data_IF_015588225102
#
_entry.id   IF_015588225102
#
_cell.length_a   1.000
_cell.length_b   1.000
_cell.length_c   1.000
_cell.angle_alpha   90.00
_cell.angle_beta   90.00
_cell.angle_gamma   90.00
#
_symmetry.space_group_name_H-M   'P 1'
#
loop_
_entity.id
_entity.type
_entity.pdbx_description
1 polymer ?
#
# COMPACT_ATOMS: atom_id res chain seq x y z
N UNK A 1 -38.01 -29.15 51.16
CA UNK A 1 -36.91 -27.97 50.87
C UNK A 1 -35.32 -28.05 51.08
N UNK A 2 -34.47 -29.26 51.47
CA UNK A 2 -33.19 -29.75 50.93
C UNK A 2 -32.79 -29.80 49.36
N UNK A 3 -33.48 -30.55 49.10
CA UNK A 3 -33.75 -30.63 47.43
C UNK A 3 -33.75 -29.14 46.46
N UNK A 4 -34.76 -28.79 47.22
CA UNK A 4 -34.90 -27.24 46.43
C UNK A 4 -33.33 -26.89 46.34
N UNK A 5 -32.79 -25.98 47.63
CA UNK A 5 -31.56 -25.75 47.72
C UNK A 5 -30.60 -26.58 47.01
N UNK A 6 -30.30 -27.54 46.74
CA UNK A 6 -29.61 -28.55 46.13
C UNK A 6 -29.68 -28.25 44.51
N UNK A 7 -30.89 -28.13 43.63
CA UNK A 7 -30.83 -27.96 42.82
C UNK A 7 -30.61 -26.46 42.28
N UNK A 8 -30.98 -25.44 43.04
CA UNK A 8 -30.58 -24.10 43.15
C UNK A 8 -29.17 -23.79 43.03
N UNK A 9 -28.70 -24.47 43.67
CA UNK A 9 -27.34 -24.58 44.17
C UNK A 9 -26.41 -24.83 42.72
N UNK A 10 -26.64 -25.98 41.82
CA UNK A 10 -26.30 -26.49 40.43
C UNK A 10 -26.92 -25.85 39.54
N UNK A 11 -28.01 -25.00 39.47
CA UNK A 11 -28.35 -23.96 38.18
C UNK A 11 -27.49 -22.73 38.62
N UNK A 12 -26.95 -22.36 39.65
CA UNK A 12 -26.14 -21.11 39.81
C UNK A 12 -24.83 -21.61 39.45
N UNK A 13 -24.69 -23.35 39.75
CA UNK A 13 -23.22 -23.48 39.62
C UNK A 13 -22.88 -23.84 37.80
N UNK A 14 -24.32 -24.02 36.95
CA UNK A 14 -23.92 -23.97 35.62
C UNK A 14 -23.96 -22.46 35.17
N UNK A 15 -24.61 -21.62 35.70
CA UNK A 15 -24.74 -20.67 35.14
C UNK A 15 -22.85 -19.87 35.64
N UNK A 16 -22.76 -20.12 36.68
CA UNK A 16 -21.18 -19.51 36.83
C UNK A 16 -20.21 -20.22 35.94
N UNK A 17 -20.45 -21.53 35.73
CA UNK A 17 -19.28 -22.04 34.83
C UNK A 17 -20.38 -21.76 32.92
N UNK A 18 -21.23 -21.78 32.53
CA UNK A 18 -20.76 -20.99 31.63
C UNK A 18 -21.01 -19.91 30.94
N UNK A 19 -21.05 -18.74 32.32
CA UNK A 19 -20.25 -17.20 32.21
C UNK A 19 -18.87 -17.45 32.19
N UNK A 20 -18.05 -18.45 32.84
CA UNK A 20 -16.62 -18.76 32.73
C UNK A 20 -16.06 -18.87 31.24
N UNK A 21 -16.83 -19.95 30.98
CA UNK A 21 -16.26 -20.45 29.33
C UNK A 21 -16.98 -19.39 28.54
N UNK A 22 -17.70 -18.57 28.65
CA UNK A 22 -18.25 -17.02 27.32
C UNK A 22 -16.95 -16.10 27.93
N UNK A 23 -16.73 -15.74 28.74
CA UNK A 23 -15.70 -14.71 29.44
C UNK A 23 -14.28 -15.42 28.67
N UNK A 24 -13.64 -16.42 28.89
CA UNK A 24 -12.68 -17.09 28.77
C UNK A 24 -12.82 -17.58 27.22
N UNK A 25 -13.64 -17.76 26.60
CA UNK A 25 -13.75 -17.63 25.10
C UNK A 25 -13.94 -16.30 24.28
N UNK A 26 -13.87 -14.99 25.12
CA UNK A 26 -14.06 -14.14 24.74
C UNK A 26 -12.48 -13.18 24.69
N UNK A 27 -11.54 -13.62 25.90
CA UNK A 27 -10.47 -13.41 26.03
C UNK A 27 -9.40 -14.16 25.04
N UNK A 28 -10.13 -15.62 25.00
CA UNK A 28 -8.61 -16.52 24.05
C UNK A 28 -9.40 -15.35 22.10
N UNK A 29 -9.86 -15.15 22.03
CA UNK A 29 -10.18 -14.48 20.63
C UNK A 29 -9.83 -13.08 20.82
N UNK A 30 -9.51 -12.11 21.60
CA UNK A 30 -8.71 -11.12 21.88
C UNK A 30 -7.74 -10.84 21.99
N UNK A 31 -6.99 -12.32 22.54
CA UNK A 31 -5.10 -12.57 22.34
C UNK A 31 -5.13 -13.35 21.11
N UNK A 32 -5.90 -14.23 20.32
CA UNK A 32 -5.84 -13.97 18.66
C UNK A 32 -5.78 -13.09 17.63
N UNK A 33 -6.48 -12.26 17.92
CA UNK A 33 -6.73 -10.90 17.17
C UNK A 33 -5.38 -9.93 17.46
N UNK A 34 -4.72 -10.01 18.58
CA UNK A 34 -3.89 -9.35 18.94
C UNK A 34 -2.53 -9.75 18.26
N UNK A 35 -2.96 -11.10 18.61
CA UNK A 35 -1.53 -11.96 17.86
C UNK A 35 -1.51 -11.85 16.06
N UNK A 36 -2.62 -12.03 15.86
CA UNK A 36 -2.78 -11.55 14.40
C UNK A 36 -2.31 -10.75 13.54
N UNK A 37 -3.00 -9.23 14.41
CA UNK A 37 -2.37 -7.96 14.10
C UNK A 37 -0.84 -8.04 14.26
N UNK A 38 -0.41 -8.64 15.76
CA UNK A 38 1.39 -8.35 15.39
C UNK A 38 2.22 -8.98 14.28
N UNK A 39 1.51 -10.25 13.66
CA UNK A 39 1.91 -11.68 13.15
C UNK A 39 2.18 -10.55 11.76
N UNK A 40 0.90 -10.04 11.38
CA UNK A 40 0.41 -9.15 10.11
C UNK A 40 1.48 -8.16 10.09
N UNK A 41 1.90 -7.16 10.98
CA UNK A 41 2.29 -5.99 10.95
C UNK A 41 4.00 -6.26 11.01
N UNK A 42 4.15 -7.42 11.26
CA UNK A 42 5.61 -8.06 11.26
C UNK A 42 5.80 -8.33 10.02
N UNK A 43 4.56 -9.24 9.34
CA UNK A 43 4.89 -9.55 7.80
C UNK A 43 5.12 -8.46 6.88
N UNK A 44 4.16 -7.24 7.27
CA UNK A 44 3.68 -6.21 6.56
C UNK A 44 5.41 -5.20 6.14
N UNK A 45 6.22 -5.01 7.59
CA UNK A 45 7.37 -4.84 7.33
C UNK A 45 8.24 -5.60 7.16
N UNK A 46 8.61 -7.12 7.10
CA UNK A 46 9.41 -7.64 6.52
C UNK A 46 9.52 -7.75 5.01
N UNK A 47 8.53 -7.82 4.50
CA UNK A 47 7.88 -7.73 2.82
C UNK A 47 8.55 -6.39 2.56
N UNK A 48 8.24 -4.96 3.32
CA UNK A 48 8.73 -4.26 2.86
C UNK A 48 10.33 -3.88 2.70
N UNK A 49 11.01 -4.40 3.78
CA UNK A 49 12.70 -4.82 3.92
C UNK A 49 13.24 -5.39 3.23
N UNK A 50 12.51 -6.56 2.40
CA UNK A 50 12.75 -7.27 1.26
C UNK A 50 12.74 -6.87 0.06
N UNK A 51 11.54 -5.75 0.14
CA UNK A 51 11.57 -5.06 -1.32
C UNK A 51 12.84 -4.13 -1.62
N UNK A 52 13.03 -3.65 0.15
CA UNK A 52 14.01 -2.30 -0.50
C UNK A 52 14.84 -2.97 -0.45
N UNK A 53 15.51 -4.37 -0.11
CA UNK A 53 16.88 -5.03 0.12
C UNK A 53 16.89 -5.12 -1.26
N UNK A 54 15.87 -5.88 -2.04
CA UNK A 54 16.04 -6.15 -3.34
C UNK A 54 16.41 -5.02 -4.70
N UNK A 55 15.67 -3.82 -4.24
CA UNK A 55 15.71 -2.58 -4.95
C UNK A 55 17.42 -2.20 -5.01
N UNK A 56 17.63 -2.30 -3.97
CA UNK A 56 19.43 -1.59 -3.39
C UNK A 56 20.11 -2.99 -4.15
N UNK A 57 20.53 -3.97 -4.09
CA UNK A 57 20.39 -5.51 -4.77
C UNK A 57 20.50 -5.03 -6.10
N UNK A 58 19.48 -4.57 -6.78
CA UNK A 58 19.58 -4.30 -8.38
C UNK A 58 19.95 -3.09 -8.79
N UNK A 59 20.05 -2.02 -8.11
CA UNK A 59 20.78 -0.80 -8.30
C UNK A 59 22.45 -0.89 -8.29
N UNK A 60 22.86 -2.08 -7.06
CA UNK A 60 24.12 -2.39 -6.90
C UNK A 60 24.55 -3.21 -8.10
N UNK A 61 23.89 -3.57 -8.62
CA UNK A 61 24.69 -4.53 -9.57
C UNK A 61 24.73 -3.93 -11.21
N UNK A 62 23.32 -3.09 -11.09
CA UNK A 62 23.36 -2.44 -11.74
C UNK A 62 24.43 -0.53 -12.24
N UNK A 63 25.18 -0.73 -11.37
CA UNK A 63 26.07 0.38 -10.90
C UNK A 63 27.10 -0.36 -11.20
N UNK A 64 27.24 -1.64 -10.64
CA UNK A 64 28.86 -2.43 -11.10
C UNK A 64 28.74 -3.11 -12.41
N UNK A 65 28.22 -3.36 -12.98
CA UNK A 65 27.59 -3.38 -14.52
C UNK A 65 28.71 -1.70 -15.78
N UNK A 66 27.68 -0.92 -14.53
CA UNK A 66 28.46 0.47 -15.69
C UNK A 66 29.77 0.33 -15.83
N UNK A 67 30.30 0.35 -14.12
CA UNK A 67 31.61 0.54 -13.56
C UNK A 67 32.47 -0.16 -14.74
N UNK A 68 31.78 -1.24 -14.56
CA UNK A 68 32.89 -2.56 -15.42
C UNK A 68 33.26 -1.86 -17.22
N UNK A 69 31.99 -2.02 -17.66
CA UNK A 69 32.12 -1.03 -18.46
C UNK A 69 32.87 0.24 -18.76
N UNK A 70 32.38 0.81 -18.10
CA UNK A 70 33.38 2.08 -18.20
C UNK A 70 34.89 1.86 -17.90
N UNK A 71 35.41 1.33 -17.39
CA UNK A 71 36.55 0.34 -17.28
C UNK A 71 37.44 0.18 -18.82
N UNK A 72 36.31 -0.84 -19.00
CA UNK A 72 36.75 -1.79 -20.14
C UNK A 72 37.23 -0.99 -21.35
N UNK A 73 35.81 -0.15 -21.26
CA UNK A 73 36.08 1.52 -22.59
C UNK A 73 37.08 2.19 -22.49
N UNK A 74 37.65 2.62 -21.38
CA UNK A 74 38.75 3.38 -20.46
C UNK A 74 40.18 2.15 -20.60
N UNK A 75 40.36 0.94 -21.23
CA UNK A 75 41.29 0.22 -21.03
C UNK A 75 41.57 0.15 -22.96
N UNK A 76 39.77 -0.01 -23.67
CA UNK A 76 40.20 0.16 -25.15
C UNK A 76 40.97 1.16 -25.90
N UNK A 77 40.42 2.47 -24.81
CA UNK A 77 40.67 3.86 -25.27
C UNK A 77 42.43 4.01 -25.43
N UNK A 78 43.04 3.50 -24.04
CA UNK A 78 44.20 2.99 -23.83
C UNK A 78 45.11 2.44 -24.78
N UNK A 79 44.40 1.08 -25.22
CA UNK A 79 44.88 0.65 -26.23
C UNK A 79 45.29 1.49 -27.57
N UNK A 80 44.21 1.70 -27.80
CA UNK A 80 44.04 2.62 -28.81
C UNK A 80 45.02 3.40 -29.52
N UNK A 81 45.11 4.34 -28.18
CA UNK A 81 45.61 5.55 -27.79
C UNK A 81 47.79 4.73 -28.14
N UNK A 82 47.72 3.82 -27.70
CA UNK A 82 48.69 3.05 -27.60
C UNK A 82 49.53 2.36 -29.35
N UNK A 83 48.44 1.59 -29.39
CA UNK A 83 48.19 1.11 -31.16
C UNK A 83 48.66 2.41 -31.98
N UNK A 84 47.85 3.76 -31.99
CA UNK A 84 47.73 4.56 -32.20
C UNK A 84 49.44 5.41 -32.59
N UNK A 85 49.65 5.75 -31.33
CA UNK A 85 51.36 5.96 -31.15
C UNK A 85 52.41 5.31 -31.69
N UNK A 86 52.15 4.18 -31.50
CA UNK A 86 52.81 2.93 -31.77
C UNK A 86 53.42 2.73 -34.00
N UNK A 87 52.10 3.00 -34.26
CA UNK A 87 52.14 2.83 -36.02
C UNK A 87 52.11 4.66 -36.24
N UNK A 88 52.06 5.71 -35.50
CA UNK A 88 52.58 7.01 -36.15
C UNK A 88 54.01 7.29 -35.92
N UNK A 89 54.80 6.68 -34.48
CA UNK A 89 56.21 6.23 -34.35
C UNK A 89 56.86 5.54 -35.88
N UNK A 90 56.12 4.39 -36.02
CA UNK A 90 56.57 3.57 -37.17
C UNK A 90 56.38 4.40 -38.60
N UNK A 91 55.36 4.88 -38.69
CA UNK A 91 55.23 5.78 -40.43
C UNK A 91 56.27 7.20 -40.07
N UNK A 92 56.70 7.24 -39.19
CA UNK A 92 57.41 8.38 -38.91
C UNK A 92 59.20 8.20 -38.85
N UNK A 93 59.53 6.49 -39.10
CA UNK A 93 60.75 6.09 -39.21
C UNK A 93 61.30 5.85 -40.46
N UNK A 94 60.25 6.58 -41.38
CA UNK A 94 60.86 6.62 -42.97
C UNK A 94 60.96 8.36 -43.10
N UNK A 95 62.00 8.56 -43.61
CA UNK A 95 62.44 10.40 -43.62
C UNK A 95 61.61 10.98 -44.56
N UNK A 96 60.95 10.50 -45.65
CA UNK A 96 60.79 10.52 -46.51
C UNK A 96 58.72 11.39 -46.01
N UNK A 97 58.78 10.26 -45.50
CA UNK A 97 57.13 10.63 -44.27
C UNK A 97 57.21 11.10 -43.20
N UNK A 98 57.94 11.17 -42.95
CA UNK A 98 58.51 12.28 -41.33
C UNK A 98 58.43 13.92 -42.07
N UNK A 99 59.15 13.91 -43.52
CA UNK A 99 59.59 15.49 -43.63
C UNK A 99 57.89 15.49 -44.02
N UNK A 100 57.10 15.18 -44.85
CA UNK A 100 56.46 15.53 -45.47
C UNK A 100 54.78 15.57 -44.25
N UNK A 101 55.01 14.82 -43.30
CA UNK A 101 54.47 15.07 -41.76
C UNK A 101 54.72 16.56 -41.09
N UNK A 102 55.76 16.80 -41.10
CA UNK A 102 56.28 18.25 -40.38
C UNK A 102 55.79 19.17 -41.00
N UNK A 103 56.09 18.88 -42.85
CA UNK A 103 55.99 20.39 -43.67
C UNK A 103 54.29 20.33 -43.16
N UNK A 104 53.03 19.56 -43.24
CA UNK A 104 52.20 19.77 -43.17
C UNK A 104 51.71 20.48 -42.03
N UNK A 105 52.32 19.71 -40.45
CA UNK A 105 52.02 20.42 -39.64
C UNK A 105 52.30 21.92 -39.36
N UNK A 106 53.69 22.75 -40.00
CA UNK A 106 53.92 23.63 -40.23
C UNK A 106 52.82 24.47 -41.39
N UNK A 107 52.53 23.94 -42.19
CA UNK A 107 51.46 24.93 -42.73
C UNK A 107 50.30 25.12 -41.66
N UNK A 108 49.99 23.97 -41.37
CA UNK A 108 48.17 23.93 -40.92
C UNK A 108 48.69 24.99 -39.51
N UNK A 109 49.67 25.01 -39.03
CA UNK A 109 49.85 26.32 -37.87
C UNK A 109 50.05 27.22 -38.70
N UNK A 110 51.01 28.15 -39.41
CA UNK A 110 50.92 28.90 -40.30
C UNK A 110 49.11 29.49 -40.58
N UNK A 111 48.60 28.33 -41.25
CA UNK A 111 47.41 28.87 -41.55
C UNK A 111 46.64 29.34 -40.23
N UNK A 112 46.83 28.77 -39.16
CA UNK A 112 45.79 28.94 -37.91
C UNK A 112 46.08 30.52 -37.52
N UNK A 113 47.85 30.46 -37.41
CA UNK A 113 48.00 32.05 -36.79
C UNK A 113 47.91 33.13 -38.32
N UNK A 114 48.54 33.12 -39.44
CA UNK A 114 47.75 33.99 -40.29
C UNK A 114 48.93 35.29 -40.12
N UNK A 115 50.09 35.36 -39.52
CA UNK A 115 50.91 36.43 -39.39
C UNK A 115 51.58 36.79 -40.17
N UNK A 116 52.60 37.35 -40.53
CA UNK A 116 53.68 38.09 -41.24
C UNK A 116 54.89 36.95 -40.78
N UNK A 117 55.26 37.14 -39.56
CA UNK A 117 56.41 36.26 -38.99
C UNK A 117 55.88 35.25 -38.06
N UNK A 118 56.53 34.33 -37.91
CA UNK A 118 56.35 33.15 -37.05
C UNK A 118 57.26 31.93 -36.78
N UNK A 119 57.22 31.66 -35.61
CA UNK A 119 58.42 31.33 -34.93
C UNK A 119 58.27 29.66 -34.62
N UNK A 120 59.13 29.02 -35.26
CA UNK A 120 58.76 27.26 -34.86
C UNK A 120 59.71 27.03 -33.69
N UNK A 121 59.15 26.76 -32.60
CA UNK A 121 59.87 25.81 -31.66
C UNK A 121 59.54 24.11 -32.09
N UNK A 122 60.82 23.91 -31.90
CA UNK A 122 61.06 22.32 -32.09
C UNK A 122 62.48 21.60 -31.12
N UNK A 123 62.18 20.65 -30.88
CA UNK A 123 63.52 19.86 -29.99
C UNK A 123 64.61 19.53 -30.58
N UNK A 124 65.91 19.79 -29.72
CA UNK A 124 67.30 20.10 -30.49
C UNK A 124 67.76 18.76 -31.39
N UNK A 125 67.36 17.66 -31.44
CA UNK A 125 67.46 16.57 -32.75
C UNK A 125 66.76 16.93 -33.88
N UNK A 126 65.53 17.67 -33.73
CA UNK A 126 64.55 17.46 -34.99
C UNK A 126 64.86 19.19 -35.44
N UNK A 127 65.88 20.25 -35.31
CA UNK A 127 66.34 21.26 -35.97
C UNK A 127 66.59 21.49 -36.99
N UNK A 128 67.39 20.23 -37.81
CA UNK A 128 67.88 20.72 -39.10
C UNK A 128 67.17 19.84 -39.82
N UNK A 129 66.14 18.58 -39.51
CA UNK A 129 64.64 18.42 -40.25
C UNK A 129 63.99 19.61 -40.63
N UNK A 130 63.51 20.57 -39.62
CA UNK A 130 62.58 21.13 -39.04
C UNK A 130 62.95 22.76 -40.15
N UNK A 131 64.25 23.05 -40.00
CA UNK A 131 65.10 23.57 -40.92
C UNK A 131 64.78 23.68 -42.60
N UNK A 132 65.08 22.06 -42.64
CA UNK A 132 64.60 21.79 -44.07
C UNK A 132 63.41 21.84 -45.10
N UNK A 133 62.52 21.50 -44.04
CA UNK A 133 60.91 21.73 -44.17
C UNK A 133 60.16 23.15 -44.22
N UNK A 134 60.62 23.92 -43.51
CA UNK A 134 60.28 25.23 -43.50
C UNK A 134 60.13 26.24 -45.12
N UNK A 135 61.05 26.08 -45.97
CA UNK A 135 61.64 26.27 -47.70
C UNK A 135 60.21 25.56 -48.47
N UNK A 136 59.93 24.57 -47.59
CA UNK A 136 58.72 23.58 -48.44
C UNK A 136 57.67 24.05 -48.17
N UNK A 137 57.25 24.10 -46.60
CA UNK A 137 55.82 24.56 -45.92
C UNK A 137 55.53 25.79 -46.16
N UNK A 138 56.64 26.87 -46.55
CA UNK A 138 56.09 27.91 -46.98
C UNK A 138 55.56 28.48 -48.46
N UNK A 139 55.76 27.58 -49.53
CA UNK A 139 55.51 27.47 -50.26
C UNK A 139 54.25 27.07 -51.08
N UNK A 140 54.21 26.26 -50.13
CA UNK A 140 52.86 24.94 -49.48
C UNK A 140 51.62 25.88 -49.26
N UNK A 141 51.72 27.12 -47.98
CA UNK A 141 51.31 27.89 -47.50
C UNK A 141 50.80 29.08 -48.41
N UNK A 142 52.00 29.73 -49.04
CA UNK A 142 51.81 30.22 -50.05
C UNK A 142 50.40 30.13 -51.18
N UNK A 143 51.13 29.01 -51.56
CA UNK A 143 50.14 28.13 -52.75
C UNK A 143 48.79 28.11 -52.24
N UNK A 144 48.17 27.66 -50.71
CA UNK A 144 47.03 27.28 -50.49
C UNK A 144 46.48 28.53 -50.16
N UNK A 145 47.01 29.70 -49.73
CA UNK A 145 46.53 31.58 -49.60
C UNK A 145 46.26 31.93 -50.82
N UNK A 146 47.17 31.63 -51.79
CA UNK A 146 47.05 31.97 -53.15
C UNK A 146 45.67 31.51 -53.91
N UNK A 147 45.43 30.26 -53.43
CA UNK A 147 43.90 29.36 -54.39
C UNK A 147 43.05 29.99 -53.46
N UNK A 148 42.97 30.39 -52.33
CA UNK A 148 42.06 30.51 -51.75
C UNK A 148 41.53 31.91 -51.07
N UNK A 149 42.76 32.75 -51.45
CA UNK A 149 42.32 34.28 -51.18
C UNK A 149 42.16 35.27 -52.38
N UNK A 150 43.76 34.87 -53.66
CA UNK A 150 43.87 35.62 -54.64
C UNK A 150 44.75 36.65 -54.62
N UNK A 151 45.63 36.53 -53.15
CA UNK A 151 46.31 37.77 -52.50
C UNK A 151 47.68 36.35 -51.73
N UNK A 152 48.84 37.02 -52.77
CA UNK A 152 50.09 36.22 -52.38
C UNK A 152 50.51 37.17 -50.70
N UNK A 153 50.39 36.12 -49.78
CA UNK A 153 50.99 36.52 -48.31
C UNK A 153 52.23 35.56 -48.25
N UNK A 154 53.25 36.25 -48.11
CA UNK A 154 54.89 35.98 -47.44
C UNK A 154 54.99 36.29 -46.18
N UNK A 155 54.62 34.78 -45.55
CA UNK A 155 55.55 34.52 -44.30
C UNK A 155 56.74 34.74 -43.90
N UNK A 156 57.75 35.29 -42.75
CA UNK A 156 58.75 34.87 -42.66
C UNK A 156 58.65 34.17 -41.44
N UNK A 157 59.54 32.67 -41.48
CA UNK A 157 59.27 31.54 -40.64
C UNK A 157 60.94 30.95 -40.23
N UNK A 158 61.27 31.52 -38.75
CA UNK A 158 62.54 31.13 -38.30
C UNK A 158 62.28 30.23 -37.50
N UNK A 159 63.04 29.11 -37.13
CA UNK A 159 63.86 28.47 -36.03
C UNK A 159 64.10 29.46 -34.50
N UNK A 160 63.29 29.08 -33.31
CA UNK A 160 63.64 29.80 -32.19
C UNK A 160 64.63 28.87 -31.56
N UNK A 161 65.45 29.59 -31.43
CA UNK A 161 66.96 28.70 -31.01
C UNK A 161 66.43 28.97 -29.80
N UNK A 162 66.20 30.15 -29.12
CA UNK A 162 66.52 30.31 -27.61
C UNK A 162 64.99 29.77 -26.48
N UNK A 163 64.19 28.92 -27.33
CA UNK A 163 62.94 28.56 -26.52
C UNK A 163 62.62 27.12 -26.83
N UNK A 164 63.42 26.04 -26.39
CA UNK A 164 63.42 24.81 -27.47
C UNK A 164 62.02 23.64 -26.28
N UNK A 165 61.09 22.77 -27.08
CA UNK A 165 60.10 22.51 -26.45
C UNK A 165 60.97 21.11 -25.90
N UNK A 166 59.97 20.79 -24.43
CA UNK A 166 60.74 19.95 -23.51
C UNK A 166 61.12 18.98 -24.09
N UNK A 167 62.25 18.31 -23.69
CA UNK A 167 62.96 16.57 -24.07
C UNK A 167 61.63 15.89 -23.91
N UNK A 168 61.70 14.90 -24.56
CA UNK A 168 60.61 13.54 -24.04
C UNK A 168 60.56 13.44 -22.81
N UNK A 169 59.42 13.55 -22.16
CA UNK A 169 59.83 13.07 -20.64
C UNK A 169 60.28 12.50 -19.87
N UNK A 170 61.34 12.59 -19.48
CA UNK A 170 62.20 11.94 -18.71
C UNK A 170 62.35 13.23 -17.68
N UNK A 171 62.20 12.51 -15.94
CA UNK A 171 62.47 13.14 -15.24
C UNK A 171 63.18 14.00 -14.69
N UNK A 172 62.87 15.60 -14.56
CA UNK A 172 63.45 16.28 -13.78
C UNK A 172 64.23 17.95 -14.10
N UNK A 173 63.96 18.50 -13.17
CA UNK A 173 64.22 20.38 -13.20
C UNK A 173 64.95 20.94 -12.87
N UNK A 174 66.26 22.06 -13.32
CA UNK A 174 66.59 22.66 -12.24
C UNK A 174 67.77 23.22 -13.37
N UNK A 175 67.18 24.85 -13.65
CA UNK A 175 67.84 26.00 -12.75
C UNK A 175 68.99 26.36 -13.41
N UNK A 176 69.90 27.78 -13.70
CA UNK A 176 69.35 29.40 -13.56
C UNK A 176 70.47 30.14 -14.07
N UNK A 177 70.83 31.50 -13.69
CA UNK A 177 71.65 32.63 -13.47
C UNK A 177 71.76 33.75 -15.07
N UNK A 178 72.37 34.94 -14.92
CA UNK A 178 72.36 35.84 -13.70
C UNK A 178 73.38 36.90 -14.53
N UNK A 179 73.14 38.09 -14.72
CA UNK A 179 74.06 39.32 -14.72
C UNK A 179 74.00 40.41 -14.11
N UNK A 180 74.67 40.99 -13.01
CA UNK A 180 74.33 42.59 -12.36
C UNK A 180 75.67 43.54 -12.88
N UNK A 181 74.69 44.66 -13.12
CA UNK A 181 75.79 46.01 -13.72
C UNK A 181 74.72 46.98 -14.15
N UNK A 182 73.27 47.13 -14.20
CA UNK A 182 72.07 47.26 -14.40
C UNK A 182 71.37 47.60 -13.33
N UNK A 183 72.21 47.22 -12.19
CA UNK A 183 71.33 46.25 -11.03
C UNK A 183 70.38 46.57 -10.19
N UNK A 184 70.98 48.17 -10.23
CA UNK A 184 69.99 48.89 -9.10
C UNK A 184 68.57 49.12 -9.52
N UNK A 185 68.93 49.86 -10.64
CA UNK A 185 67.55 50.45 -11.80
C UNK A 185 66.88 48.98 -12.21
N UNK A 186 67.30 48.18 -12.53
CA UNK A 186 66.56 47.00 -12.57
C UNK A 186 66.06 46.01 -11.65
N UNK A 187 66.93 46.20 -10.71
CA UNK A 187 66.34 45.64 -9.16
C UNK A 187 65.41 46.13 -8.40
N UNK A 188 64.86 47.89 -8.71
CA UNK A 188 64.15 48.31 -8.40
C UNK A 188 62.97 48.55 -9.15
N UNK A 189 62.83 48.14 -11.06
CA UNK A 189 61.88 47.90 -11.72
C UNK A 189 61.28 46.08 -11.57
N UNK A 190 62.00 45.28 -10.69
CA UNK A 190 61.86 43.96 -10.61
C UNK A 190 61.04 44.16 -9.45
N UNK A 191 61.51 44.73 -8.55
CA UNK A 191 60.56 44.92 -7.22
C UNK A 191 58.93 45.58 -7.09
N UNK A 192 59.23 46.51 -8.42
CA UNK A 192 57.91 47.32 -8.47
C UNK A 192 56.93 46.49 -9.36
N UNK A 193 57.58 45.52 -10.36
CA UNK A 193 56.78 44.62 -10.82
C UNK A 193 56.38 43.48 -10.15
N UNK A 194 57.13 42.97 -8.72
CA UNK A 194 57.01 41.84 -8.01
C UNK A 194 56.02 42.13 -7.24
N UNK A 195 55.69 43.65 -6.68
CA UNK A 195 54.98 44.26 -6.47
C UNK A 195 53.73 43.99 -6.80
N UNK A 196 53.67 44.30 -7.57
CA UNK A 196 52.46 44.44 -8.67
C UNK A 196 51.94 43.16 -8.82
N UNK A 197 53.05 41.86 -9.35
CA UNK A 197 52.43 40.37 -9.19
C UNK A 197 51.99 40.23 -7.79
N UNK A 198 51.95 40.58 -6.99
CA UNK A 198 51.96 40.44 -5.34
C UNK A 198 50.30 40.85 -5.39
N UNK A 199 50.25 42.09 -5.52
CA UNK A 199 48.83 42.93 -5.52
C UNK A 199 47.59 42.16 -6.30
N UNK A 200 48.17 42.06 -7.77
CA UNK A 200 47.51 41.20 -8.88
C UNK A 200 47.10 39.63 -7.85
N UNK A 201 48.11 38.85 -7.31
CA UNK A 201 47.89 38.03 -7.19
C UNK A 201 47.03 37.94 -6.22
N UNK A 202 46.90 38.89 -5.00
CA UNK A 202 46.37 39.26 -3.67
C UNK A 202 44.43 39.59 -4.03
N UNK A 203 44.58 40.52 -5.08
CA UNK A 203 43.19 40.58 -5.74
C UNK A 203 42.70 39.73 -6.00
N UNK A 204 42.74 38.53 -6.71
CA UNK A 204 42.81 37.36 -7.59
C UNK A 204 42.44 36.27 -6.61
N UNK A 205 42.95 36.33 -5.36
CA UNK A 205 42.77 35.40 -3.87
C UNK A 205 41.63 35.95 -3.60
N UNK A 206 41.48 37.09 -3.10
CA UNK A 206 39.99 37.78 -2.74
C UNK A 206 39.16 37.95 -3.63
N UNK A 207 38.96 37.96 -5.12
CA UNK A 207 38.18 37.05 -6.00
C UNK A 207 37.81 36.00 -5.62
N UNK A 208 38.59 35.21 -5.48
CA UNK A 208 38.19 33.97 -5.64
C UNK A 208 37.31 33.33 -3.89
N UNK A 209 37.66 33.89 -2.90
CA UNK A 209 37.46 34.30 -1.58
C UNK A 209 35.89 34.56 -1.69
N UNK A 210 35.75 35.43 -2.27
CA UNK A 210 34.23 36.28 -2.28
C UNK A 210 33.83 35.52 -3.04
N UNK A 211 33.73 35.14 -4.49
CA UNK A 211 33.13 34.02 -5.27
C UNK A 211 32.98 32.74 -4.57
N UNK A 212 33.56 32.21 -3.84
CA UNK A 212 33.64 30.73 -3.17
C UNK A 212 32.10 31.12 -2.00
N UNK A 213 32.26 32.34 -0.95
CA UNK A 213 31.27 32.96 -0.22
C UNK A 213 29.66 32.42 -0.42
N UNK A 214 29.72 33.27 -2.11
CA UNK A 214 28.72 34.07 -2.78
C UNK A 214 28.28 32.08 -2.86
N UNK A 215 28.97 31.87 -3.73
CA UNK A 215 28.27 29.87 -4.23
C UNK A 215 28.25 29.51 -3.18
N UNK A 216 28.68 29.51 -1.57
CA UNK A 216 28.34 28.02 -0.48
C UNK A 216 26.81 29.72 0.13
N UNK A 217 26.87 30.38 -0.15
CA UNK A 217 25.27 31.06 0.33
C UNK A 217 24.19 30.31 -0.43
N UNK A 218 24.68 30.95 -1.59
CA UNK A 218 24.01 29.98 -2.65
C UNK A 218 23.38 28.67 -2.61
N UNK A 219 24.30 28.03 -2.93
CA UNK A 219 24.15 26.38 -2.41
C UNK A 219 23.64 25.94 -1.04
N UNK A 220 23.62 26.43 0.47
CA UNK A 220 23.33 26.36 1.26
C UNK A 220 21.65 26.73 1.02
N UNK A 221 21.40 27.96 0.73
CA UNK A 221 20.07 28.53 0.37
C UNK A 221 19.01 27.01 -0.32
N UNK A 222 19.89 26.63 -1.76
CA UNK A 222 19.26 25.70 -2.73
C UNK A 222 19.20 24.45 -1.48
N UNK A 223 19.89 24.58 -0.75
CA UNK A 223 19.86 22.77 -0.21
C UNK A 223 18.30 22.72 0.88
N UNK A 224 18.67 24.05 1.96
CA UNK A 224 17.49 24.23 3.06
C UNK A 224 16.12 24.70 2.41
N UNK A 225 16.16 25.34 1.13
CA UNK A 225 14.66 25.10 0.52
C UNK A 225 14.23 23.87 -0.37
N UNK A 226 14.92 23.25 -0.74
CA UNK A 226 14.77 21.86 -0.92
C UNK A 226 14.22 20.70 -0.32
N UNK A 227 15.05 21.26 1.31
CA UNK A 227 14.57 19.89 2.40
C UNK A 227 13.19 20.73 3.01
N UNK A 228 13.49 22.26 3.12
CA UNK A 228 11.92 22.93 3.39
C UNK A 228 10.90 22.17 2.82
N UNK A 229 11.12 22.45 1.69
CA UNK A 229 9.96 21.77 0.56
C UNK A 229 9.99 20.37 0.76
N UNK A 230 10.55 19.36 0.89
CA UNK A 230 10.56 18.42 1.44
C UNK A 230 9.28 17.88 2.73
N UNK A 231 9.76 18.88 3.82
CA UNK A 231 9.36 18.65 4.96
C UNK A 231 7.55 19.48 4.88
N UNK A 232 7.80 20.06 3.95
CA UNK A 232 6.10 20.60 3.61
C UNK A 232 5.33 19.52 3.03
N UNK A 233 5.91 18.82 2.30
CA UNK A 233 4.89 17.61 1.54
C UNK A 233 5.07 16.86 2.56
N UNK A 234 5.68 16.72 3.21
CA UNK A 234 5.37 15.66 4.52
C UNK A 234 4.54 15.48 5.30
N UNK A 235 4.36 17.09 5.75
CA UNK A 235 3.47 17.65 6.92
C UNK A 235 2.35 17.56 6.23
N UNK A 236 2.07 18.20 4.83
CA UNK A 236 0.54 18.28 4.11
C UNK A 236 0.12 16.69 4.42
N UNK A 237 1.06 15.59 3.80
CA UNK A 237 0.31 14.14 3.59
C UNK A 237 0.39 13.79 4.94
N UNK A 238 0.90 14.00 6.09
CA UNK A 238 0.84 13.83 7.25
C UNK A 238 -1.03 13.61 7.82
N UNK A 239 -0.78 15.61 7.60
CA UNK A 239 -2.43 16.11 8.35
C UNK A 239 -3.31 15.61 7.68
N UNK A 240 -3.13 15.46 6.18
CA UNK A 240 -4.18 14.64 5.21
C UNK A 240 -4.49 13.43 5.71
N UNK A 241 -3.54 12.63 6.54
CA UNK A 241 -4.02 11.16 6.84
C UNK A 241 -4.29 11.26 7.87
N UNK A 242 -4.15 11.89 8.98
CA UNK A 242 -4.58 12.23 10.43
C UNK A 242 -5.83 12.73 10.26
N UNK A 243 -6.91 13.59 9.69
CA UNK A 243 -8.14 14.02 8.99
C UNK A 243 -8.58 13.00 8.95
N UNK A 244 -8.54 12.01 7.79
CA UNK A 244 -8.76 11.01 7.15
C UNK A 244 -9.28 9.90 8.45
N UNK A 245 -7.74 9.52 9.11
CA UNK A 245 -8.04 8.87 10.32
C UNK A 245 -9.13 9.05 11.14
N UNK A 246 -9.04 11.02 11.46
CA UNK A 246 -10.11 11.16 12.72
C UNK A 246 -11.55 11.20 12.30
N UNK A 247 -11.88 11.33 10.53
CA UNK A 247 -13.40 11.00 9.68
C UNK A 247 -13.68 9.92 10.05
N UNK A 248 -13.12 8.81 9.68
CA UNK A 248 -13.00 7.26 10.16
C UNK A 248 -13.31 6.60 11.53
N UNK A 249 -12.31 7.21 12.25
CA UNK A 249 -12.78 6.80 13.51
C UNK A 249 -14.12 7.68 14.46
N UNK A 250 -14.33 8.83 13.53
CA UNK A 250 -15.72 9.63 13.68
C UNK A 250 -16.86 8.65 13.54
N UNK A 251 -16.59 8.66 11.88
CA UNK A 251 -17.93 7.77 11.76
C UNK A 251 -18.22 6.31 12.03
N UNK A 252 -16.54 5.76 12.35
CA UNK A 252 -16.88 4.01 13.14
C UNK A 252 -17.93 4.47 14.80
N UNK A 253 -17.48 5.38 15.59
CA UNK A 253 -17.74 5.58 16.44
C UNK A 253 -19.55 5.84 16.61
N UNK A 254 -19.69 6.40 15.77
CA UNK A 254 -21.56 7.05 15.27
C UNK A 254 -22.05 6.04 14.82
N UNK A 255 -21.22 4.74 13.94
CA UNK A 255 -22.06 3.92 13.14
C UNK A 255 -22.24 2.45 14.62
N UNK A 256 -21.67 2.84 15.79
CA UNK A 256 -20.96 1.36 16.67
C UNK A 256 -22.19 1.90 17.55
N UNK A 257 -21.97 3.55 17.77
CA UNK A 257 -23.76 3.88 18.88
C UNK A 257 -25.01 3.61 18.04
N UNK A 258 -24.97 3.85 17.12
CA UNK A 258 -26.03 3.33 15.95
C UNK A 258 -26.43 1.92 16.01
N UNK A 259 -25.49 1.12 16.01
CA UNK A 259 -25.76 -0.23 16.08
C UNK A 259 -26.09 -0.59 17.62
N UNK A 260 -25.85 -0.59 18.47
CA UNK A 260 -26.13 -0.47 19.96
C UNK A 260 -27.14 -0.01 19.89
N UNK A 261 -28.11 1.38 19.79
CA UNK A 261 -29.14 1.19 20.05
C UNK A 261 -30.18 0.37 18.76
N UNK A 262 -29.92 -0.30 18.06
CA UNK A 262 -30.53 -1.07 17.14
C UNK A 262 -30.52 -2.68 18.05
N UNK A 263 -29.70 -3.10 18.36
CA UNK A 263 -29.37 -4.15 18.93
C UNK A 263 -30.04 -3.69 20.61
N UNK A 264 -30.39 -2.75 21.56
CA UNK A 264 -31.20 -2.66 22.77
C UNK A 264 -32.36 -2.71 22.33
N UNK A 265 -32.79 -1.91 21.12
CA UNK A 265 -34.02 -2.24 20.60
C UNK A 265 -34.80 -3.18 20.35
N UNK A 266 -33.48 -4.39 19.58
CA UNK A 266 -34.20 -5.52 19.71
C UNK A 266 -34.42 -6.26 20.30
N UNK A 267 -33.61 -6.63 21.69
CA UNK A 267 -33.61 -7.53 23.32
C UNK A 267 -34.61 -7.09 24.00
N UNK A 268 -35.12 -5.32 23.97
CA UNK A 268 -36.21 -4.84 23.95
C UNK A 268 -37.41 -5.81 23.55
N UNK A 269 -37.42 -5.70 22.16
CA UNK A 269 -38.45 -6.82 21.24
C UNK A 269 -38.38 -8.47 22.22
N UNK A 270 -37.52 -8.89 22.25
CA UNK A 270 -37.65 -10.33 22.70
C UNK A 270 -37.76 -10.78 24.05
N UNK A 271 -37.54 -9.20 24.90
CA UNK A 271 -38.46 -9.17 25.97
C UNK A 271 -39.73 -9.39 26.41
N UNK A 272 -40.17 -8.41 25.07
CA UNK A 272 -41.91 -8.48 25.28
C UNK A 272 -42.20 -9.66 24.61
N UNK A 273 -41.32 -10.65 23.72
CA UNK A 273 -42.21 -11.51 22.90
C UNK A 273 -42.11 -12.45 24.32
N UNK A 274 -41.16 -13.14 25.56
CA UNK A 274 -40.71 -13.31 26.39
C UNK A 274 -41.65 -13.38 27.85
N UNK A 275 -42.42 -11.48 27.94
CA UNK A 275 -43.37 -11.16 28.65
C UNK A 275 -44.67 -11.59 28.36
N UNK A 276 -45.00 -11.55 26.74
CA UNK A 276 -46.58 -11.99 26.61
C UNK A 276 -46.40 -13.69 26.56
N UNK A 277 -45.49 -14.41 26.25
CA UNK A 277 -45.22 -15.65 26.72
C UNK A 277 -45.89 -16.15 27.88
N UNK A 278 -45.52 -15.52 28.92
CA UNK A 278 -45.29 -15.76 30.54
C UNK A 278 -46.93 -15.77 30.69
N UNK A 279 -47.41 -14.34 29.89
CA UNK A 279 -48.92 -14.13 30.11
C UNK A 279 -49.63 -14.83 29.74
N UNK A 280 -49.50 -15.74 28.27
CA UNK A 280 -49.90 -16.61 27.66
C UNK A 280 -50.26 -17.83 28.63
N UNK A 281 -49.25 -18.02 28.88
CA UNK A 281 -49.06 -19.62 30.05
C UNK A 281 -50.30 -18.93 31.24
N UNK A 282 -49.90 -17.73 31.57
CA UNK A 282 -50.94 -17.28 32.66
C UNK A 282 -52.19 -17.86 32.86
N UNK A 283 -53.14 -17.28 31.34
CA UNK A 283 -54.05 -17.26 30.74
C UNK A 283 -54.76 -18.51 30.79
N UNK A 284 -53.65 -19.40 30.48
CA UNK A 284 -54.06 -20.80 29.72
C UNK A 284 -53.62 -21.67 30.87
N UNK A 285 -53.57 -21.20 31.93
CA UNK A 285 -53.88 -22.55 33.22
C UNK A 285 -54.52 -22.23 33.66
N UNK A 286 -55.93 -22.10 33.01
CA UNK A 286 -57.74 -22.24 33.49
C UNK A 286 -57.91 -23.21 32.35
N UNK A 287 -58.24 -24.43 32.65
CA UNK A 287 -58.39 -25.74 31.55
C UNK A 287 -59.73 -25.23 31.34
N UNK A 288 -60.59 -24.40 31.87
CA UNK A 288 -61.61 -24.27 30.89
C UNK A 288 -61.65 -23.77 29.74
N UNK A 289 -60.96 -22.08 29.79
CA UNK A 289 -59.88 -21.40 28.42
C UNK A 289 -59.49 -22.25 27.93
N UNK A 290 -58.79 -23.21 28.17
CA UNK A 290 -57.64 -24.11 27.68
C UNK A 290 -58.42 -24.60 26.85
N UNK A 291 -59.40 -25.49 27.22
CA UNK A 291 -60.52 -26.51 26.33
C UNK A 291 -61.14 -25.80 25.22
N UNK A 292 -61.55 -24.99 25.28
CA UNK A 292 -62.09 -23.49 24.58
C UNK A 292 -61.31 -23.16 23.51
N UNK A 293 -59.64 -23.09 23.85
CA UNK A 293 -58.90 -22.82 23.00
C UNK A 293 -58.58 -23.78 22.10
N UNK A 294 -57.81 -24.72 22.92
CA UNK A 294 -57.42 -25.95 22.00
C UNK A 294 -58.96 -26.57 20.83
N UNK A 295 -60.10 -26.67 21.22
CA UNK A 295 -61.09 -26.81 20.50
C UNK A 295 -61.52 -26.05 19.06
N UNK A 296 -61.37 -24.60 19.24
CA UNK A 296 -60.65 -23.54 18.28
C UNK A 296 -59.85 -23.40 17.27
N UNK A 297 -58.36 -24.12 17.91
CA UNK A 297 -57.51 -24.46 17.50
C UNK A 297 -57.45 -25.99 16.25
N UNK A 298 -58.26 -26.97 16.87
CA UNK A 298 -57.92 -28.08 16.13
C UNK A 298 -59.17 -27.28 14.78
N UNK A 299 -60.55 -26.38 15.35
CA UNK A 299 -61.39 -26.74 14.07
C UNK A 299 -61.00 -25.75 13.07
N UNK A 300 -59.74 -24.73 13.33
CA UNK A 300 -59.42 -23.85 12.39
C UNK A 300 -58.18 -24.60 11.45
N UNK A 301 -58.06 -25.76 11.89
CA UNK A 301 -56.70 -26.71 11.41
C UNK A 301 -57.58 -27.26 10.41
N UNK A 302 -58.84 -28.24 10.74
CA UNK A 302 -59.76 -28.99 10.14
C UNK A 302 -59.92 -27.66 8.41
N UNK A 303 -60.28 -26.65 8.99
CA UNK A 303 -60.67 -25.75 7.98
C UNK A 303 -59.61 -25.50 6.92
N UNK A 304 -58.68 -25.12 7.56
CA UNK A 304 -56.92 -25.15 6.55
C UNK A 304 -56.81 -26.54 6.01
N UNK A 305 -57.39 -27.67 6.36
CA UNK A 305 -57.01 -29.06 5.19
C UNK A 305 -57.58 -29.86 4.98
N UNK A 306 -59.15 -29.33 5.16
CA UNK A 306 -60.11 -29.87 4.35
C UNK A 306 -60.15 -31.13 3.80
N UNK A 307 -59.61 -32.17 4.54
CA UNK A 307 -59.17 -33.34 4.12
C UNK A 307 -60.30 -34.52 5.10
N UNK A 308 -60.47 -35.69 4.47
CA UNK A 308 -60.95 -36.64 4.93
C UNK A 308 -60.90 -37.17 6.60
N UNK A 309 -59.65 -37.27 6.52
CA UNK A 309 -58.39 -38.19 7.73
C UNK A 309 -57.75 -37.20 8.29
N UNK A 310 -57.91 -36.62 9.62
CA UNK A 310 -56.58 -35.90 9.82
C UNK A 310 -56.02 -36.54 11.27
N UNK A 311 -55.00 -36.42 11.53
CA UNK A 311 -53.72 -36.74 12.93
C UNK A 311 -53.49 -35.63 13.80
N UNK A 312 -54.03 -35.65 14.88
CA UNK A 312 -53.48 -33.87 15.67
C UNK A 312 -52.22 -34.88 16.89
N UNK A 313 -51.36 -33.88 16.69
CA UNK A 313 -50.04 -33.91 17.40
C UNK A 313 -50.44 -32.90 18.55
N UNK A 314 -50.01 -33.54 19.61
CA UNK A 314 -50.11 -32.75 20.54
C UNK A 314 -49.02 -33.45 21.78
N UNK A 315 -48.43 -32.49 23.14
CA UNK A 315 -47.93 -32.41 23.76
C UNK A 315 -48.41 -33.87 24.36
N UNK A 316 -47.68 -34.60 25.44
CA UNK A 316 -47.47 -35.67 26.04
C UNK A 316 -48.66 -35.48 27.37
N UNK A 317 -48.35 -34.61 27.83
CA UNK A 317 -49.49 -33.72 28.99
C UNK A 317 -50.81 -33.49 28.55
N UNK A 318 -51.06 -33.60 27.37
CA UNK A 318 -52.18 -32.06 26.75
C UNK A 318 -52.94 -33.37 25.87
N UNK A 319 -52.59 -34.70 25.52
CA UNK A 319 -52.94 -35.70 25.12
C UNK A 319 -54.42 -36.11 26.08
N UNK A 320 -55.01 -36.36 26.99
CA UNK A 320 -56.00 -36.36 27.63
C UNK A 320 -57.03 -35.09 27.06
N UNK A 321 -57.24 -33.87 27.97
CA UNK A 321 -57.39 -32.70 26.91
C UNK A 321 -57.85 -32.51 26.13
N UNK A 322 -57.11 -32.75 25.04
CA UNK A 322 -57.18 -32.95 23.35
C UNK A 322 -58.05 -34.05 23.25
N UNK A 323 -58.11 -35.17 23.24
CA UNK A 323 -58.94 -36.53 23.47
C UNK A 323 -60.32 -35.91 23.39
N UNK A 324 -60.52 -34.81 24.41
CA UNK A 324 -61.78 -34.87 24.96
C UNK A 324 -62.25 -33.26 24.03
N UNK A 325 -61.50 -32.06 23.07
CA UNK A 325 -61.72 -32.15 22.67
C UNK A 325 -61.95 -32.38 21.09
N UNK A 326 -62.21 -33.22 20.89
CA UNK A 326 -62.12 -33.88 19.21
C UNK A 326 -63.56 -33.99 18.74
N UNK A 327 -64.26 -34.49 19.98
CA UNK A 327 -65.61 -34.80 19.52
C UNK A 327 -66.59 -33.20 19.59
N UNK A 328 -65.61 -32.31 20.22
CA UNK A 328 -66.93 -30.94 19.76
C UNK A 328 -65.90 -29.93 18.59
N UNK A 329 -65.01 -30.29 18.51
CA UNK A 329 -64.30 -29.72 17.46
C UNK A 329 -64.82 -30.33 15.96
N UNK A 330 -64.83 -31.70 15.84
CA UNK A 330 -65.61 -32.02 14.65
C UNK A 330 -66.95 -32.04 14.53
N UNK A 331 -67.70 -31.68 15.81
CA UNK A 331 -69.17 -30.93 15.45
C UNK A 331 -68.96 -29.89 14.72
N UNK A 332 -68.37 -28.84 15.81
CA UNK A 332 -68.22 -27.24 15.18
C UNK A 332 -67.98 -27.33 13.49
N UNK A 333 -67.21 -28.13 13.29
CA UNK A 333 -66.34 -28.28 11.61
C UNK A 333 -67.78 -28.23 10.41
N UNK A 334 -67.92 -29.07 11.14
CA UNK A 334 -69.34 -29.47 10.52
C UNK A 334 -71.10 -28.92 9.95
N UNK A 335 -70.71 -28.14 11.52
CA UNK A 335 -71.62 -26.92 11.50
C UNK A 335 -71.05 -25.75 10.37
N UNK A 336 -69.81 -25.29 10.80
CA UNK A 336 -69.29 -24.21 9.86
C UNK A 336 -69.54 -24.36 8.34
N UNK A 337 -69.02 -26.00 8.01
CA UNK A 337 -68.90 -26.25 6.64
C UNK A 337 -70.24 -26.14 6.08
N UNK A 338 -71.12 -26.78 6.69
CA UNK A 338 -72.68 -26.80 6.37
C UNK A 338 -73.58 -25.48 6.15
N UNK A 339 -73.19 -24.72 7.00
CA UNK A 339 -73.39 -23.14 7.26
C UNK A 339 -73.11 -22.56 6.06
N UNK A 340 -71.59 -22.86 5.84
CA UNK A 340 -71.19 -21.77 4.56
C UNK A 340 -70.90 -22.51 2.91
N UNK A 341 -71.11 -23.79 2.92
CA UNK A 341 -70.82 -24.31 1.74
C UNK A 341 -72.93 -24.96 1.20
N UNK A 342 -72.97 -25.73 2.42
CA UNK A 342 -74.35 -26.61 1.90
C UNK A 342 -74.23 -27.59 2.06
N UNK A 343 -72.50 -28.18 1.98
CA UNK A 343 -72.35 -29.74 2.00
C UNK A 343 -72.27 -30.04 3.61
N UNK A 344 -72.47 -31.81 4.04
CA UNK A 344 -71.56 -32.19 4.91
C UNK A 344 -70.88 -33.08 4.56
N UNK A 345 -69.51 -32.09 5.39
CA UNK A 345 -68.63 -33.20 5.29
C UNK A 345 -67.74 -33.62 6.86
N UNK A 346 -68.01 -35.07 6.62
CA UNK A 346 -67.65 -35.97 7.99
C UNK A 346 -65.93 -35.72 7.64
N UNK A 347 -65.22 -35.05 8.95
CA UNK A 347 -63.46 -35.14 9.17
C UNK A 347 -63.45 -36.76 10.52
N UNK A 348 -62.40 -37.65 10.11
CA UNK A 348 -62.46 -38.77 11.18
C UNK A 348 -60.80 -38.29 11.45
N UNK A 349 -61.28 -37.81 12.81
CA UNK A 349 -59.60 -37.13 13.68
C UNK A 349 -59.02 -37.80 14.55
N UNK A 350 -57.72 -38.54 14.57
CA UNK A 350 -57.29 -39.11 15.52
C UNK A 350 -55.85 -38.52 16.58
N UNK A 351 -55.43 -38.47 17.47
CA UNK A 351 -54.29 -38.74 18.22
C UNK A 351 -53.35 -39.51 17.77
N UNK A 352 -52.03 -38.64 16.82
CA UNK A 352 -50.76 -39.61 16.76
C UNK A 352 -50.20 -39.20 17.79
N UNK A 353 -49.91 -40.89 18.18
CA UNK A 353 -49.41 -41.29 19.04
C UNK A 353 -47.55 -41.90 18.76
N UNK A 354 -47.17 -41.55 17.98
CA UNK A 354 -45.87 -41.72 17.52
C UNK A 354 -45.12 -40.40 17.38
N UNK A 355 -46.22 -39.34 16.81
CA UNK A 355 -45.06 -38.15 16.72
C UNK A 355 -45.58 -37.23 17.54
N UNK A 356 -44.79 -36.63 19.24
CA UNK A 356 -45.02 -35.87 19.99
C UNK A 356 -44.82 -34.22 19.96
N UNK A 357 -45.44 -33.70 19.92
CA UNK A 357 -44.74 -32.07 20.63
C UNK A 357 -43.57 -31.80 21.28
N UNK A 358 -42.83 -30.96 21.51
CA UNK A 358 -41.98 -30.98 22.50
C UNK A 358 -42.59 -31.11 23.60
N UNK A 359 -41.77 -30.99 25.09
CA UNK A 359 -42.30 -30.81 26.04
C UNK A 359 -43.05 -29.45 26.64
N UNK A 360 -43.36 -29.13 27.75
CA UNK A 360 -43.69 -27.31 28.05
C UNK A 360 -42.05 -26.99 28.92
N UNK A 361 -42.04 -25.82 28.96
CA UNK A 361 -40.36 -25.29 29.17
C UNK A 361 -40.41 -25.04 30.54
N UNK A 362 -39.27 -25.91 30.63
CA UNK A 362 -38.82 -26.37 32.11
C UNK A 362 -37.49 -25.48 32.72
N UNK A 363 -37.28 -24.15 31.97
CA UNK A 363 -36.31 -22.97 32.15
C UNK A 363 -35.18 -23.61 31.52
N UNK A 364 -34.61 -24.48 31.38
CA UNK A 364 -33.40 -25.11 30.55
C UNK A 364 -33.64 -24.86 28.74
N UNK A 365 -32.70 -24.13 28.71
CA UNK A 365 -33.07 -23.03 27.11
C UNK A 365 -32.63 -24.11 26.31
N UNK A 366 -31.80 -25.25 26.76
CA UNK A 366 -30.98 -26.20 25.77
C UNK A 366 -32.06 -27.26 25.28
N UNK A 367 -33.34 -27.70 25.72
CA UNK A 367 -34.19 -28.66 25.04
C UNK A 367 -35.09 -27.91 24.83
N UNK A 368 -35.32 -28.57 23.02
CA UNK A 368 -36.48 -27.94 22.77
C UNK A 368 -38.03 -27.78 23.52
N UNK A 369 -38.45 -26.79 23.90
CA UNK A 369 -39.64 -26.82 24.26
C UNK A 369 -40.93 -26.06 23.80
N UNK A 370 -42.07 -25.79 24.04
CA UNK A 370 -43.31 -25.45 23.72
C UNK A 370 -44.34 -24.72 24.70
N UNK A 371 -45.20 -24.24 24.09
CA UNK A 371 -45.96 -23.55 24.71
C UNK A 371 -47.61 -24.38 25.03
N UNK A 372 -48.22 -24.73 24.36
CA UNK A 372 -49.29 -25.45 23.75
C UNK A 372 -49.55 -25.38 22.36
N UNK A 373 -50.85 -25.95 22.23
CA UNK A 373 -51.55 -26.26 20.84
C UNK A 373 -51.15 -27.98 20.35
N UNK A 374 -51.37 -27.53 18.91
CA UNK A 374 -52.06 -28.11 18.22
C UNK A 374 -51.20 -28.37 16.81
N UNK A 375 -50.69 -29.72 15.96
CA UNK A 375 -50.07 -30.00 15.07
C UNK A 375 -50.87 -30.50 13.81
N UNK A 376 -51.66 -30.39 13.00
CA UNK A 376 -52.80 -31.33 12.41
C UNK A 376 -52.09 -31.42 10.79
N UNK A 377 -51.81 -32.93 10.79
CA UNK A 377 -51.28 -33.86 9.92
C UNK A 377 -52.65 -34.05 9.28
N UNK A 378 -51.91 -34.46 8.03
CA UNK A 378 -52.47 -35.01 7.11
C UNK A 378 -51.97 -36.16 5.69
N UNK A 379 -52.32 -37.11 5.08
CA UNK A 379 -51.41 -37.82 3.91
C UNK A 379 -50.04 -38.19 4.74
N UNK A 380 -50.46 -38.97 5.97
CA UNK A 380 -49.57 -40.04 6.86
C UNK A 380 -47.89 -38.88 6.99
N UNK A 381 -48.36 -37.29 6.99
CA UNK A 381 -47.56 -36.28 7.58
C UNK A 381 -46.96 -35.83 6.64
N UNK A 382 -47.21 -35.51 4.98
CA UNK A 382 -47.04 -34.98 3.95
C UNK A 382 -47.28 -33.31 4.29
N UNK A 383 -48.54 -33.60 4.75
CA UNK A 383 -48.91 -32.02 4.69
C UNK A 383 -49.41 -31.34 6.41
N UNK A 384 -48.86 -30.85 6.88
CA UNK A 384 -48.64 -30.50 8.02
C UNK A 384 -48.64 -28.89 8.09
N UNK A 385 -49.81 -28.38 9.50
CA UNK A 385 -50.22 -26.95 9.81
C UNK A 385 -49.92 -26.81 11.20
N UNK A 386 -48.81 -25.99 11.68
CA UNK A 386 -48.33 -26.01 12.96
C UNK A 386 -49.35 -24.58 13.55
N UNK A 387 -50.44 -25.20 14.34
CA UNK A 387 -51.33 -24.42 14.82
C UNK A 387 -50.92 -24.26 16.59
N UNK A 388 -49.40 -24.28 16.83
CA UNK A 388 -49.09 -23.79 17.88
C UNK A 388 -49.21 -22.50 18.31
N UNK A 389 -49.25 -22.28 19.91
CA UNK A 389 -49.17 -21.29 20.72
C UNK A 389 -47.93 -20.58 20.14
N UNK A 390 -47.10 -21.03 20.07
CA UNK A 390 -45.42 -20.27 19.96
C UNK A 390 -45.59 -19.77 18.44
N UNK A 391 -45.89 -20.67 17.10
CA UNK A 391 -45.84 -20.34 16.20
C UNK A 391 -46.97 -19.32 15.41
N UNK A 392 -47.47 -19.15 16.54
CA UNK A 392 -48.71 -18.26 16.15
C UNK A 392 -48.58 -17.05 16.70
N UNK A 393 -47.88 -16.75 18.23
CA UNK A 393 -46.93 -16.07 18.97
C UNK A 393 -45.70 -14.62 17.93
N UNK A 394 -45.22 -16.03 17.18
CA UNK A 394 -44.26 -15.23 16.56
C UNK A 394 -44.99 -14.89 15.31
N UNK A 395 -45.96 -15.10 14.45
CA UNK A 395 -46.35 -14.69 13.40
C UNK A 395 -46.95 -13.16 13.55
N UNK A 396 -48.04 -13.63 14.92
CA UNK A 396 -48.52 -11.78 15.48
C UNK A 396 -47.52 -10.90 15.83
N UNK A 397 -46.37 -11.03 16.31
CA UNK A 397 -45.46 -10.12 16.51
C UNK A 397 -44.53 -9.76 15.54
N UNK A 398 -44.45 -10.85 14.83
CA UNK A 398 -43.81 -10.23 13.28
C UNK A 398 -45.06 -9.10 12.41
N UNK A 399 -46.06 -9.52 12.28
CA UNK A 399 -47.01 -9.01 12.01
C UNK A 399 -47.29 -7.62 12.67
N UNK A 400 -47.17 -7.54 14.12
CA UNK A 400 -47.79 -5.95 14.86
C UNK A 400 -46.32 -5.68 15.24
N UNK A 401 -44.97 -5.98 15.03
CA UNK A 401 -43.23 -5.19 14.85
C UNK A 401 -43.30 -3.60 14.44
N UNK A 402 -44.49 -3.47 13.06
CA UNK A 402 -44.30 -1.97 13.15
C UNK A 402 -45.27 -1.14 13.69
N UNK A 403 -46.31 -1.71 14.37
CA UNK A 403 -47.23 -0.73 15.07
C UNK A 403 -46.27 -0.89 16.67
N UNK A 404 -45.93 -1.74 16.87
CA UNK A 404 -45.11 -2.20 17.82
C UNK A 404 -44.17 -0.93 18.19
N UNK A 405 -43.01 -0.95 17.30
CA UNK A 405 -41.74 -0.21 16.94
C UNK A 405 -42.84 1.28 17.15
N UNK A 406 -43.64 1.80 16.57
CA UNK A 406 -44.38 2.91 16.52
C UNK A 406 -44.75 3.18 18.04
N UNK A 407 -45.09 2.38 18.84
CA UNK A 407 -45.68 3.15 19.67
C UNK A 407 -44.77 2.79 21.25
N UNK A 408 -43.76 2.03 21.04
CA UNK A 408 -42.72 1.94 21.89
C UNK A 408 -41.37 2.90 21.47
N UNK A 409 -40.99 3.25 20.58
CA UNK A 409 -39.91 3.98 20.02
C UNK A 409 -39.93 5.28 19.33
N UNK A 410 -41.23 5.55 18.82
CA UNK A 410 -41.68 6.86 18.06
C UNK A 410 -42.35 7.31 18.94
#
# INVERSE_FOLDING_TARGET
>A
MTQFILNEAKDKAQDIETKALQEESIERLKIVNSMKEKIQQDYAKKTKQIETQAAIERSTAINRSRLEKIKSRQEMLGHLHAASQKELAKRLEDKAKQKQFITQLIVQGLLMLLEDSVEVRCRKCDEALVAECIGDAVKEYSKVIKDSTGASKNCKVTVDQKVQLPPAPNGDASTPSCLGGVARETQAQILQMTQFILNEARDKAEEIDTKALQEESIERLKIVNSMKEKIQQDYARKTKQIETQAAIERSTAINRSRLEKIKSRQEMLAHLQEDSQKELAKRLADKAKQKQFITQLIVQGLLMLLEDTVEVRCRKCDEALVAECIGDAVNQYSKVIKDSTGASKNCKVTVDQKVQLPPAPNGDASTPSCLGGVVLACQKGTITIDNTIDSRLQLVMEQAKPTIRKLLFH
#
